data_IF_281472433943
#
_entry.id   IF_281472433943
#
_cell.length_a   1.000
_cell.length_b   1.000
_cell.length_c   1.000
_cell.angle_alpha   90.00
_cell.angle_beta   90.00
_cell.angle_gamma   90.00
#
_symmetry.space_group_name_H-M   'P 1'
#
loop_
_entity.id
_entity.type
_entity.pdbx_description
1 polymer ?
#
# COMPACT_ATOMS: atom_id res chain seq x y z
N UNK A 1 -8.81 -15.38 14.12
CA UNK A 1 -8.84 -13.80 14.39
C UNK A 1 -8.48 -13.11 12.79
N UNK A 2 -8.65 -12.33 12.22
CA UNK A 2 -8.46 -11.97 10.91
C UNK A 2 -7.31 -11.28 10.54
N UNK A 3 -6.06 -11.34 10.13
CA UNK A 3 -4.49 -10.67 10.15
C UNK A 3 -4.40 -9.37 9.24
N UNK A 4 -4.45 -8.51 9.28
CA UNK A 4 -4.19 -7.65 8.67
C UNK A 4 -3.05 -7.07 8.01
N UNK A 5 -2.32 -7.87 6.82
CA UNK A 5 -1.09 -7.41 6.16
C UNK A 5 -0.93 -6.35 5.74
N UNK A 6 -0.24 -5.69 5.75
CA UNK A 6 -0.06 -4.42 5.23
C UNK A 6 1.58 -4.11 4.68
N UNK A 7 1.45 -3.32 3.34
CA UNK A 7 2.39 -2.85 2.49
C UNK A 7 2.70 -1.36 2.44
N UNK A 8 3.91 -1.09 2.57
CA UNK A 8 4.10 0.39 2.79
C UNK A 8 4.95 1.04 1.68
N UNK A 9 5.36 2.18 1.06
CA UNK A 9 6.26 2.60 0.21
C UNK A 9 6.70 4.36 1.07
N UNK A 10 8.11 4.29 0.45
CA UNK A 10 7.86 6.23 0.63
C UNK A 10 8.26 6.38 2.30
N UNK A 11 8.83 7.22 2.80
CA UNK A 11 9.17 8.08 4.22
C UNK A 11 7.68 8.46 4.67
N UNK A 12 7.26 7.68 5.54
CA UNK A 12 6.35 7.53 6.66
C UNK A 12 6.52 8.93 7.36
N UNK A 13 7.09 9.78 7.16
CA UNK A 13 7.17 11.21 7.33
C UNK A 13 6.30 12.14 6.33
N UNK A 14 6.28 11.59 5.12
CA UNK A 14 5.68 12.65 4.16
C UNK A 14 4.71 13.19 4.11
N UNK A 15 4.59 14.79 3.85
CA UNK A 15 3.21 15.35 3.82
C UNK A 15 1.97 14.75 3.68
N UNK A 16 2.13 13.99 2.53
CA UNK A 16 1.10 12.97 1.91
C UNK A 16 0.96 11.82 1.44
N UNK A 17 -0.32 11.28 2.47
CA UNK A 17 -0.46 9.75 2.44
C UNK A 17 -1.21 9.27 1.61
N UNK A 18 -1.22 8.26 0.71
CA UNK A 18 -2.04 7.55 -0.44
C UNK A 18 -2.20 6.26 0.18
N UNK A 19 -3.34 5.90 0.20
CA UNK A 19 -4.15 4.52 0.43
C UNK A 19 -4.72 3.89 -1.01
N UNK A 20 -4.09 2.83 -0.81
CA UNK A 20 -3.84 1.72 -2.24
C UNK A 20 -4.98 0.50 -2.07
N UNK A 21 -6.25 0.99 -2.72
CA UNK A 21 -7.44 -0.31 -2.30
C UNK A 21 -7.19 -1.30 -4.10
N UNK A 22 -7.09 -2.13 -3.81
CA UNK A 22 -7.18 -3.20 -4.47
C UNK A 22 -8.52 -3.87 -4.33
N UNK A 23 -9.03 -4.49 -6.05
CA UNK A 23 -9.90 -5.25 -5.94
C UNK A 23 -10.44 -6.39 -5.29
N UNK A 24 -11.32 -7.63 -4.78
CA UNK A 24 -11.59 -8.40 -3.84
C UNK A 24 -10.94 -9.72 -3.81
N UNK A 25 -10.14 -9.72 -4.87
CA UNK A 25 -9.42 -10.96 -6.12
C UNK A 25 -8.30 -10.54 -6.44
N UNK A 26 -7.27 -9.06 -6.04
CA UNK A 26 -6.37 -8.61 -6.20
C UNK A 26 -5.52 -8.70 -5.07
N UNK A 27 -3.67 -8.32 -5.14
CA UNK A 27 -3.28 -8.52 -3.78
C UNK A 27 -2.59 -6.93 -4.07
N UNK A 28 -2.12 -6.65 -2.97
CA UNK A 28 -1.07 -5.51 -2.19
C UNK A 28 0.10 -5.46 -3.73
N UNK A 29 0.27 -6.24 -4.05
CA UNK A 29 1.87 -6.64 -5.00
C UNK A 29 1.27 -6.15 -6.03
N UNK A 30 -0.03 -5.99 -6.76
CA UNK A 30 -0.89 -5.13 -8.01
C UNK A 30 -0.27 -3.44 -8.02
N UNK A 31 0.08 -3.23 -6.84
CA UNK A 31 0.84 -1.52 -6.81
C UNK A 31 1.91 -1.06 -6.68
N UNK A 32 2.87 -2.53 -6.74
CA UNK A 32 4.05 -2.60 -6.53
C UNK A 32 4.79 -0.84 -7.52
N UNK A 33 4.90 -1.27 -8.90
CA UNK A 33 5.41 -0.79 -9.64
C UNK A 33 4.81 0.91 -9.40
N UNK A 34 3.25 1.25 -9.46
CA UNK A 34 2.82 2.46 -9.20
C UNK A 34 3.73 3.29 -7.62
N UNK A 35 3.50 2.36 -6.57
CA UNK A 35 3.45 2.96 -5.28
C UNK A 35 5.09 3.12 -5.88
N UNK A 36 6.30 2.79 -5.78
CA UNK A 36 7.73 3.02 -6.28
C UNK A 36 7.78 4.68 -7.23
N UNK A 37 6.90 4.63 -7.82
CA UNK A 37 6.56 5.83 -8.85
C UNK A 37 6.42 7.10 -8.00
N UNK A 38 5.41 6.82 -7.21
CA UNK A 38 4.74 7.80 -6.24
C UNK A 38 5.45 8.23 -4.99
N UNK A 39 6.08 7.28 -4.13
CA UNK A 39 7.07 7.42 -3.32
C UNK A 39 8.23 8.00 -4.00
N UNK A 40 9.09 8.09 -4.98
CA UNK A 40 9.50 8.82 -5.58
C UNK A 40 9.35 10.20 -5.82
N UNK A 41 8.39 10.57 -5.50
CA UNK A 41 7.46 12.08 -5.86
C UNK A 41 7.32 12.30 -4.17
N UNK A 42 8.12 12.15 -3.11
CA UNK A 42 7.65 12.56 -1.61
C UNK A 42 5.95 11.99 -1.36
N UNK A 43 5.71 11.00 -1.78
CA UNK A 43 4.28 10.60 -1.38
C UNK A 43 4.44 8.88 -0.10
N UNK A 44 4.07 9.34 0.49
CA UNK A 44 3.84 7.73 1.61
C UNK A 44 2.47 7.13 1.40
N UNK A 45 2.99 6.07 0.51
CA UNK A 45 1.68 5.10 0.53
C UNK A 45 1.68 3.75 1.34
N UNK A 46 0.51 3.29 1.52
CA UNK A 46 0.43 2.08 2.19
C UNK A 46 -1.12 1.36 1.20
N UNK A 47 -1.03 0.28 1.72
CA UNK A 47 -1.83 -1.10 1.23
C UNK A 47 -2.11 -2.00 2.15
N UNK A 48 -3.38 -2.22 2.17
CA UNK A 48 -3.64 -3.53 3.34
C UNK A 48 -4.51 -4.61 2.42
N UNK A 49 -4.08 -6.27 3.11
CA UNK A 49 -4.51 -7.08 2.22
C UNK A 49 -5.13 -7.49 3.61
N UNK A 50 -6.33 -7.99 3.47
CA UNK A 50 -7.18 -9.21 4.34
C UNK A 50 -6.86 -10.13 4.25
N UNK A 51 -6.13 -10.92 5.50
CA UNK A 51 -6.01 -12.38 4.95
C UNK A 51 -6.94 -13.30 6.07
N UNK A 52 -7.85 -14.15 5.45
CA UNK A 52 -8.42 -14.90 6.46
C UNK A 52 -8.43 -16.29 6.69
N UNK A 53 -7.11 -16.18 7.43
CA UNK A 53 -6.36 -17.26 7.68
C UNK A 53 -6.98 -17.08 9.37
#
# INVERSE_FOLDING_TARGET
MATLCTSTWGDPTAIKHVLLIHGMTASSQTWHRIAQEFASRGNFLQSNRYSTH
#
